data_IF_359021728895
#
_entry.id   IF_359021728895
#
_cell.length_a   1.000
_cell.length_b   1.000
_cell.length_c   1.000
_cell.angle_alpha   90.00
_cell.angle_beta   90.00
_cell.angle_gamma   90.00
#
_symmetry.space_group_name_H-M   'P 1'
#
loop_
_entity.id
_entity.type
_entity.pdbx_description
1 polymer ?
#
# COMPACT_ATOMS: atom_id res chain seq x y z
N UNK A 1 -10.88 15.20 -10.57
CA UNK A 1 -9.88 14.32 -10.37
C UNK A 1 -10.06 13.06 -9.52
N UNK A 2 -10.04 11.84 -9.31
CA UNK A 2 -10.78 11.31 -8.35
C UNK A 2 -10.38 11.21 -7.17
N UNK A 3 -10.86 10.20 -6.54
CA UNK A 3 -10.19 9.74 -5.02
C UNK A 3 -9.32 8.25 -5.24
N UNK A 4 -8.54 8.38 -4.82
CA UNK A 4 -7.41 7.05 -4.92
C UNK A 4 -7.10 6.12 -3.68
N UNK A 5 -7.34 5.47 -3.34
CA UNK A 5 -7.01 4.46 -2.19
C UNK A 5 -5.69 4.04 -3.02
N UNK A 6 -4.86 3.94 -1.66
CA UNK A 6 -3.75 2.45 -1.57
C UNK A 6 -3.63 1.54 -0.71
N UNK A 7 -3.96 0.61 -0.88
CA UNK A 7 -4.10 -0.64 0.73
C UNK A 7 -2.19 -1.41 0.18
N UNK A 8 -1.66 -1.16 1.24
CA UNK A 8 -0.67 -2.52 1.24
C UNK A 8 -1.40 -3.60 2.61
N UNK A 9 -2.15 -4.73 2.32
CA UNK A 9 -2.65 -5.40 3.06
C UNK A 9 -1.59 -6.52 3.73
N UNK A 10 -1.71 -6.71 5.05
CA UNK A 10 -1.34 -7.43 5.72
C UNK A 10 -2.48 -8.91 6.58
N UNK A 11 -2.13 -9.72 6.48
CA UNK A 11 -2.68 -11.08 7.26
C UNK A 11 -2.62 -10.89 8.75
N UNK A 12 -1.19 -10.76 9.18
CA UNK A 12 -0.52 -10.74 10.51
C UNK A 12 0.65 -9.52 10.34
N UNK A 13 -0.45 -8.89 11.31
CA UNK A 13 0.78 -7.64 11.93
C UNK A 13 -0.06 -6.25 11.04
N UNK A 14 0.35 -5.33 10.41
CA UNK A 14 0.32 -4.12 10.39
C UNK A 14 -0.16 -3.89 8.60
N UNK A 15 -1.81 -3.50 8.10
CA UNK A 15 -1.70 -2.81 7.04
C UNK A 15 -2.05 -1.00 7.17
N UNK A 16 -1.52 -0.94 6.11
CA UNK A 16 -1.09 -0.10 5.46
C UNK A 16 -2.22 1.09 4.64
N UNK A 17 -3.59 1.76 4.77
CA UNK A 17 -4.58 2.49 3.72
C UNK A 17 -3.90 4.02 3.89
N UNK A 18 -3.86 4.44 2.18
CA UNK A 18 -4.30 5.95 2.54
C UNK A 18 -5.26 6.55 1.27
N UNK A 19 -5.65 7.44 1.36
CA UNK A 19 -6.49 8.15 0.83
C UNK A 19 -5.92 9.53 0.35
N UNK A 20 -5.84 9.87 -1.30
CA UNK A 20 -5.88 11.16 -2.32
C UNK A 20 -7.20 11.47 -2.60
N UNK A 21 -7.02 12.58 -2.25
CA UNK A 21 -8.29 13.28 -2.98
C UNK A 21 -7.82 14.89 -3.82
N UNK A 22 -7.58 14.43 -5.42
CA UNK A 22 -7.19 15.37 -5.73
C UNK A 22 -5.62 15.11 -6.16
N UNK A 23 -5.38 14.16 -5.63
CA UNK A 23 -3.64 13.77 -5.44
C UNK A 23 -2.94 14.72 -4.27
N UNK A 24 -3.83 14.85 -3.33
CA UNK A 24 -3.47 15.43 -2.20
C UNK A 24 -3.54 14.35 -1.07
N UNK A 25 -2.61 13.92 -0.45
CA UNK A 25 -2.90 12.60 0.84
C UNK A 25 -3.88 13.45 1.82
N UNK A 26 -4.90 12.83 1.94
CA UNK A 26 -6.07 13.50 3.44
C UNK A 26 -5.73 12.49 4.14
N UNK A 27 -5.80 10.81 3.62
CA UNK A 27 -6.25 10.23 4.81
C UNK A 27 -4.76 9.09 5.00
N UNK A 28 -4.28 8.97 6.61
CA UNK A 28 -3.12 7.68 6.48
C UNK A 28 -3.69 6.64 7.71
N UNK A 29 -3.90 5.52 7.40
CA UNK A 29 -4.27 5.09 8.43
C UNK A 29 -2.75 3.49 8.51
N UNK A 30 -2.85 2.98 9.51
CA UNK A 30 -2.15 1.89 9.90
C UNK A 30 -3.48 1.14 11.14
N UNK A 31 -3.45 0.05 10.40
CA UNK A 31 -3.89 -0.66 11.65
C UNK A 31 -3.55 -2.15 11.59
N UNK A 32 -3.28 -2.52 12.57
CA UNK A 32 -2.63 -3.71 13.35
C UNK A 32 -3.29 -4.47 14.11
N UNK A 33 -3.15 -6.22 13.54
CA UNK A 33 -4.10 -6.63 14.21
C UNK A 33 -3.51 -8.22 13.70
N UNK A 34 -3.28 -9.48 14.92
CA UNK A 34 -2.77 -10.89 14.23
C UNK A 34 -3.45 -11.87 14.27
N UNK A 35 -4.94 -11.54 13.79
CA UNK A 35 -6.18 -12.32 12.89
C UNK A 35 -6.37 -11.52 11.71
N UNK A 36 -5.99 -12.31 10.25
CA UNK A 36 -6.38 -11.92 9.07
C UNK A 36 -8.29 -11.56 8.92
N UNK A 37 -8.88 -12.50 9.33
CA UNK A 37 -9.56 -12.08 10.09
C UNK A 37 -10.30 -10.64 9.95
N UNK A 38 -9.82 -10.40 11.09
CA UNK A 38 -9.96 -8.74 11.92
C UNK A 38 -9.14 -7.71 10.73
N UNK A 39 -8.44 -7.95 9.81
CA UNK A 39 -8.12 -7.05 8.87
C UNK A 39 -8.89 -7.49 7.47
N UNK A 40 -9.26 -8.77 7.65
CA UNK A 40 -10.37 -8.57 6.11
C UNK A 40 -11.80 -7.89 6.24
N UNK A 41 -12.35 -7.95 7.79
CA UNK A 41 -13.37 -7.14 7.99
C UNK A 41 -13.24 -5.61 8.08
N UNK A 42 -11.91 -4.67 8.59
CA UNK A 42 -11.54 -3.33 8.90
C UNK A 42 -11.46 -3.23 7.15
N UNK A 43 -10.70 -3.70 6.49
CA UNK A 43 -10.68 -3.57 4.93
C UNK A 43 -11.94 -3.43 4.39
N UNK A 44 -12.91 -4.02 4.29
CA UNK A 44 -14.10 -4.21 4.02
C UNK A 44 -15.23 -3.65 4.16
N UNK A 45 -15.19 -3.12 5.65
CA UNK A 45 -15.56 -2.07 6.33
C UNK A 45 -15.04 -0.55 6.00
N UNK A 46 -14.51 -0.51 6.07
CA UNK A 46 -13.45 0.54 5.21
C UNK A 46 -14.01 0.96 3.62
N UNK A 47 -14.18 -0.09 2.55
CA UNK A 47 -14.39 0.00 1.42
C UNK A 47 -15.98 0.21 0.98
N UNK A 48 -16.82 0.18 2.04
CA UNK A 48 -18.27 0.58 2.36
C UNK A 48 -18.33 1.84 3.02
N UNK A 49 -17.79 1.83 4.18
CA UNK A 49 -17.76 3.30 4.66
C UNK A 49 -17.42 4.59 3.53
N UNK A 50 -16.47 4.17 2.92
CA UNK A 50 -15.59 5.21 1.89
C UNK A 50 -16.89 5.18 0.98
N UNK A 51 -17.56 5.00 0.81
CA UNK A 51 -19.03 4.60 -0.61
C UNK A 51 -18.40 4.68 -2.13
N UNK A 52 -17.73 3.38 -1.99
CA UNK A 52 -16.53 3.30 -3.30
C UNK A 52 -17.59 3.46 -4.58
N UNK A 53 -19.13 3.55 -4.69
CA UNK A 53 -20.11 3.32 -5.20
C UNK A 53 -19.55 5.03 -6.15
N UNK A 54 -19.12 5.85 -5.46
CA UNK A 54 -19.04 7.19 -6.70
C UNK A 54 -18.00 7.03 -7.87
N UNK A 55 -18.42 7.56 -9.28
CA UNK A 55 -17.93 7.03 -10.50
C UNK A 55 -16.45 7.60 -10.67
N UNK A 56 -16.02 8.14 -9.51
CA UNK A 56 -14.67 8.32 -9.54
C UNK A 56 -13.55 8.19 -8.22
N UNK A 57 -14.21 7.13 -7.98
CA UNK A 57 -13.13 6.45 -6.90
C UNK A 57 -11.94 5.03 -7.36
N UNK A 58 -11.33 5.42 -7.27
CA UNK A 58 -10.31 4.06 -7.68
C UNK A 58 -9.30 3.65 -6.39
N UNK A 59 -9.42 1.96 -6.35
CA UNK A 59 -9.48 1.46 -5.27
C UNK A 59 -8.03 0.82 -5.42
N UNK A 60 -6.84 0.61 -5.26
CA UNK A 60 -5.63 -0.18 -5.48
C UNK A 60 -5.40 -0.86 -4.42
N UNK A 61 -5.23 -2.46 -4.55
CA UNK A 61 -4.51 -3.41 -3.46
C UNK A 61 -3.41 -3.75 -3.60
N UNK A 62 -2.49 -4.49 -3.15
CA UNK A 62 -1.46 -5.15 -3.57
C UNK A 62 -1.70 -6.25 -3.56
N UNK A 63 -1.19 -7.44 -4.12
CA UNK A 63 -1.79 -8.58 -4.50
C UNK A 63 -0.63 -9.26 -4.19
N UNK A 64 -0.12 -9.44 -2.62
CA UNK A 64 1.05 -10.15 -2.31
C UNK A 64 0.92 -11.62 -2.17
N UNK A 65 1.21 -11.96 -3.46
CA UNK A 65 1.69 -13.49 -2.95
C UNK A 65 2.83 -13.79 -2.75
N UNK A 66 3.14 -14.66 -2.10
CA UNK A 66 4.51 -14.61 -1.10
C UNK A 66 5.53 -15.83 -2.69
N UNK A 67 6.10 -15.94 -3.37
CA UNK A 67 6.57 -16.34 -4.44
C UNK A 67 7.84 -17.54 -4.19
N UNK A 68 7.97 -17.37 -2.57
CA UNK A 68 9.33 -18.73 -2.29
C UNK A 68 9.55 -18.88 -0.79
N UNK A 69 8.11 -19.14 0.02
CA UNK A 69 8.39 -19.97 1.14
C UNK A 69 7.19 -20.78 1.47
N UNK A 70 7.43 -22.25 1.81
CA UNK A 70 6.40 -23.31 1.48
C UNK A 70 5.99 -22.88 2.78
N UNK A 71 4.53 -22.86 3.01
CA UNK A 71 4.09 -23.44 4.19
C UNK A 71 3.72 -22.91 5.49
N UNK A 72 4.14 -21.28 5.64
CA UNK A 72 3.73 -20.29 6.44
C UNK A 72 2.29 -20.05 6.81
N UNK A 73 1.73 -19.88 8.47
CA UNK A 73 0.58 -19.44 8.26
C UNK A 73 0.21 -18.11 8.53
N UNK A 74 1.34 -17.18 8.31
CA UNK A 74 1.23 -15.79 7.40
C UNK A 74 1.33 -15.58 6.22
N UNK A 75 1.92 -16.27 4.99
CA UNK A 75 1.40 -16.74 3.95
C UNK A 75 -0.09 -16.84 3.51
N UNK A 76 -0.80 -18.40 4.20
CA UNK A 76 -1.77 -18.77 4.45
C UNK A 76 -2.99 -18.04 4.76
N UNK A 77 -2.58 -17.05 5.90
CA UNK A 77 -3.85 -15.78 6.44
C UNK A 77 -3.61 -15.15 5.87
N UNK A 78 -2.62 -14.22 4.77
CA UNK A 78 -2.77 -13.30 3.79
C UNK A 78 -3.49 -14.19 2.60
N UNK A 79 -3.77 -15.05 2.16
CA UNK A 79 -4.40 -15.86 1.09
C UNK A 79 -5.49 -15.74 1.27
N UNK A 80 -5.74 -15.87 2.65
CA UNK A 80 -7.41 -15.90 3.12
C UNK A 80 -7.96 -14.54 3.00
N UNK A 81 -6.81 -13.36 3.74
CA UNK A 81 -7.23 -12.01 3.59
C UNK A 81 -7.84 -11.85 2.18
N UNK A 82 -6.83 -12.10 1.26
CA UNK A 82 -7.18 -11.54 -0.13
C UNK A 82 -8.48 -12.19 -0.90
N UNK A 83 -8.51 -13.49 -0.93
CA UNK A 83 -9.52 -13.97 -1.53
C UNK A 83 -10.75 -13.59 -0.79
N UNK A 84 -11.28 -13.35 0.76
CA UNK A 84 -11.92 -12.71 1.51
C UNK A 84 -12.17 -11.53 0.69
N UNK A 85 -11.61 -10.21 0.94
CA UNK A 85 -11.65 -8.82 -0.36
C UNK A 85 -12.04 -9.33 -1.80
N UNK A 86 -11.52 -10.33 -2.66
CA UNK A 86 -11.73 -10.90 -3.87
C UNK A 86 -13.01 -11.40 -3.99
N UNK A 87 -13.25 -11.79 -3.43
CA UNK A 87 -14.75 -12.72 -3.61
C UNK A 87 -16.22 -11.41 -3.56
N UNK A 88 -15.71 -10.96 -2.58
CA UNK A 88 -16.55 -9.60 -2.09
C UNK A 88 -16.77 -7.96 -2.90
N UNK A 89 -15.52 -7.82 -3.51
CA UNK A 89 -15.20 -6.75 -4.19
C UNK A 89 -14.46 -6.88 -5.67
N UNK A 90 -14.03 -8.00 -6.28
CA UNK A 90 -12.80 -7.88 -7.54
C UNK A 90 -13.40 -7.16 -8.57
N UNK A 91 -14.80 -6.72 -8.87
CA UNK A 91 -14.34 -5.87 -9.96
C UNK A 91 -14.22 -4.20 -9.55
N UNK A 92 -14.13 -4.11 -8.63
CA UNK A 92 -13.78 -2.47 -8.35
C UNK A 92 -12.64 -2.22 -7.65
N UNK A 93 -11.84 -3.42 -7.85
CA UNK A 93 -10.21 -3.92 -7.36
C UNK A 93 -8.97 -3.50 -8.46
N UNK A 94 -8.19 -2.50 -8.44
CA UNK A 94 -6.94 -2.28 -9.31
C UNK A 94 -5.94 -3.22 -8.45
N UNK A 95 -5.66 -4.50 -8.39
CA UNK A 95 -5.13 -4.90 -8.14
C UNK A 95 -3.30 -4.48 -8.51
N UNK A 96 -2.84 -4.63 -7.64
CA UNK A 96 -1.35 -3.93 -7.95
C UNK A 96 -0.37 -5.02 -7.27
N UNK A 97 0.79 -6.03 -8.50
CA UNK A 97 1.82 -6.52 -7.91
C UNK A 97 2.52 -5.65 -7.33
N UNK A 98 2.84 -6.79 -6.25
CA UNK A 98 4.05 -6.86 -4.98
C UNK A 98 5.63 -6.66 -6.04
N UNK A 99 5.94 -6.92 -7.20
CA UNK A 99 7.24 -6.59 -8.08
C UNK A 99 7.56 -5.08 -8.65
N UNK A 100 6.05 -4.06 -8.16
CA UNK A 100 5.83 -2.78 -9.06
C UNK A 100 6.09 -2.15 -7.60
N UNK A 101 5.86 -1.87 -6.29
CA UNK A 101 6.01 -1.86 -4.85
C UNK A 101 7.69 -1.70 -4.82
N UNK A 102 8.23 -3.08 -5.02
CA UNK A 102 9.74 -3.79 -4.82
C UNK A 102 10.74 -2.85 -5.10
N UNK A 103 9.97 -2.96 -6.98
CA UNK A 103 10.79 -2.25 -8.06
C UNK A 103 11.09 -0.57 -7.49
N UNK A 104 10.18 -0.07 -7.46
CA UNK A 104 10.00 1.77 -6.55
C UNK A 104 11.03 1.57 -5.51
N UNK A 105 10.31 1.09 -4.59
CA UNK A 105 11.62 0.94 -3.43
C UNK A 105 12.82 0.35 -3.78
N UNK A 106 13.23 -0.81 -4.48
CA UNK A 106 14.76 -0.91 -4.55
C UNK A 106 15.67 0.69 -6.15
N UNK A 107 15.12 0.84 -6.77
CA UNK A 107 15.15 2.01 -7.19
C UNK A 107 15.67 3.56 -6.63
N UNK A 108 14.69 3.68 -5.25
CA UNK A 108 14.76 4.95 -4.99
C UNK A 108 15.77 4.84 -4.24
N UNK A 109 16.60 3.28 -3.39
CA UNK A 109 17.23 2.92 -2.51
C UNK A 109 18.54 2.80 -3.27
N UNK A 110 18.89 2.70 -4.19
CA UNK A 110 19.66 2.29 -5.00
C UNK A 110 20.35 3.82 -5.08
N UNK A 111 19.36 4.83 -6.28
CA UNK A 111 19.78 6.41 -6.12
C UNK A 111 20.19 7.15 -5.50
N UNK A 112 19.65 6.93 -3.85
CA UNK A 112 20.33 7.63 -3.33
C UNK A 112 21.61 7.17 -2.89
N UNK A 113 21.57 5.62 -2.11
CA UNK A 113 22.70 4.92 -2.43
C UNK A 113 24.37 5.35 -2.99
N UNK A 114 23.84 5.25 -4.01
CA UNK A 114 24.74 5.68 -4.83
C UNK A 114 25.35 7.04 -5.38
N UNK A 115 24.56 7.96 -5.22
CA UNK A 115 24.45 9.59 -4.92
C UNK A 115 24.66 9.90 -3.62
N UNK A 116 25.45 9.43 -3.29
CA UNK A 116 26.31 10.03 -1.83
C UNK A 116 24.89 10.37 -0.62
N UNK A 117 24.14 9.31 -0.95
CA UNK A 117 22.79 9.76 0.21
C UNK A 117 22.04 10.70 -0.16
N UNK A 118 22.03 11.26 -1.81
CA UNK A 118 21.19 12.32 -1.47
C UNK A 118 19.47 12.31 -1.40
N UNK A 119 18.85 12.96 -0.77
CA UNK A 119 17.78 12.55 -0.65
C UNK A 119 16.61 12.54 -2.10
N UNK A 120 16.07 11.34 -2.02
CA UNK A 120 15.51 11.54 -3.60
C UNK A 120 14.15 11.27 -3.41
N UNK A 121 12.53 12.15 -4.27
CA UNK A 121 12.09 11.85 -4.24
C UNK A 121 11.68 11.28 -5.01
N UNK A 122 10.14 10.18 -4.79
CA UNK A 122 9.77 9.72 -5.73
C UNK A 122 8.47 10.31 -6.95
N UNK A 123 8.87 10.16 -8.27
CA UNK A 123 7.97 11.26 -9.23
C UNK A 123 6.83 11.14 -8.99
N UNK A 124 6.14 10.58 -8.61
CA UNK A 124 4.59 10.28 -8.21
C UNK A 124 3.67 10.87 -7.01
N UNK A 125 4.64 11.31 -6.15
CA UNK A 125 4.54 11.65 -4.87
C UNK A 125 5.70 12.35 -4.67
N UNK A 126 5.86 13.58 -4.63
CA UNK A 126 7.52 14.46 -4.22
C UNK A 126 6.94 14.60 -2.92
N UNK A 127 6.23 14.29 -1.95
CA UNK A 127 5.99 14.40 -0.78
C UNK A 127 7.17 13.29 0.29
N UNK A 128 6.76 11.68 -0.52
CA UNK A 128 7.27 10.70 -0.49
C UNK A 128 8.91 10.57 -0.76
N UNK A 129 9.76 11.24 -0.14
CA UNK A 129 11.23 10.82 -0.07
C UNK A 129 11.58 10.18 0.94
N UNK A 130 12.69 9.61 0.35
CA UNK A 130 13.94 8.30 1.20
C UNK A 130 15.35 9.10 0.97
N UNK A 131 16.32 8.77 2.28
CA UNK A 131 17.59 8.73 2.25
C UNK A 131 18.13 7.47 3.08
N UNK A 132 19.02 7.34 2.04
CA UNK A 132 20.15 6.39 2.70
C UNK A 132 20.59 6.42 3.71
N UNK A 133 20.68 5.74 4.74
CA UNK A 133 21.12 5.62 5.93
C UNK A 133 20.00 6.16 7.00
N UNK A 134 18.61 7.57 6.62
CA UNK A 134 17.80 7.84 7.13
C UNK A 134 16.48 7.20 7.10
N UNK A 135 16.17 6.55 6.10
CA UNK A 135 14.75 5.72 5.70
C UNK A 135 14.28 6.78 4.88
N UNK A 136 12.59 6.42 4.65
CA UNK A 136 11.77 7.05 3.82
C UNK A 136 11.17 7.62 5.30
N UNK A 137 10.19 8.59 4.15
CA UNK A 137 9.69 10.38 5.02
C UNK A 137 8.33 10.42 4.12
N UNK A 138 7.23 10.62 4.71
CA UNK A 138 6.44 11.39 3.56
C UNK A 138 6.45 13.17 4.92
N UNK A 139 6.25 14.03 3.51
CA UNK A 139 6.42 15.49 4.55
C UNK A 139 7.70 15.86 5.24
N UNK A 140 9.05 15.03 4.84
CA UNK A 140 9.79 15.18 5.48
C UNK A 140 9.71 14.17 7.34
N UNK A 141 8.61 13.78 7.70
CA UNK A 141 8.19 13.02 8.31
C UNK A 141 8.49 11.81 8.62
N UNK A 142 9.59 10.82 9.38
CA UNK A 142 9.77 9.43 9.08
C UNK A 142 8.17 8.82 8.99
N UNK A 143 8.41 7.90 8.20
CA UNK A 143 7.12 6.66 8.13
C UNK A 143 7.03 5.47 7.61
N UNK A 144 6.69 4.48 8.37
CA UNK A 144 6.50 3.39 8.32
C UNK A 144 6.30 2.91 6.66
N UNK A 145 6.80 1.73 6.53
CA UNK A 145 7.47 0.65 4.89
C UNK A 145 5.96 0.31 4.76
N UNK A 146 5.00 0.29 5.70
CA UNK A 146 3.33 0.09 5.51
C UNK A 146 2.73 1.38 4.92
N UNK A 147 2.80 2.35 5.30
CA UNK A 147 2.73 3.49 4.88
C UNK A 147 3.17 3.97 3.33
N UNK A 148 4.42 3.88 3.23
CA UNK A 148 4.96 4.03 2.18
C UNK A 148 4.53 3.34 1.33
N UNK A 149 4.02 2.31 1.00
CA UNK A 149 3.80 1.04 0.40
C UNK A 149 2.79 1.45 -0.31
N UNK A 150 1.62 1.59 0.38
CA UNK A 150 0.39 2.12 0.10
C UNK A 150 0.44 3.60 -0.37
N UNK A 151 1.21 4.64 -0.42
CA UNK A 151 1.56 6.04 -0.56
C UNK A 151 1.95 4.99 -2.34
N UNK A 152 2.54 4.25 -2.44
CA UNK A 152 3.27 3.72 -3.78
C UNK A 152 2.12 3.42 -4.97
N UNK A 153 1.43 1.92 -3.56
CA UNK A 153 0.50 1.52 -4.41
C UNK A 153 -0.75 2.28 -5.36
N UNK A 154 -1.38 3.30 -4.06
CA UNK A 154 -2.37 4.78 -4.65
C UNK A 154 -1.95 5.60 -5.77
N UNK A 155 -0.69 5.37 -5.87
CA UNK A 155 -0.21 6.06 -6.83
C UNK A 155 0.59 5.30 -8.38
N UNK A 156 0.00 4.06 -8.61
CA UNK A 156 -0.03 3.43 -9.15
C UNK A 156 -0.66 3.56 -10.94
N UNK A 157 -0.22 3.61 -11.75
CA UNK A 157 -0.78 3.73 -13.21
C UNK A 157 -0.26 2.69 -14.30
N UNK A 158 -1.20 1.83 -14.85
CA UNK A 158 -1.26 0.62 -15.65
C UNK A 158 -0.69 0.81 -16.93
#
# INVERSE_FOLDING_TARGET
MGIKIGIDPSGTGTTGIVVYEENILKKQILYTDKFWLNHANYILDFIIDFDLIEEDCFLYIENCLYTNNNGSKDRDDLLKLLGAIDKDRYEIINWVSPKYTKSVVKNMENLSKYNNSCLWKYDKDPNLTYQYGKGWKYNNEKISNHLRDAIIIANYER
#
